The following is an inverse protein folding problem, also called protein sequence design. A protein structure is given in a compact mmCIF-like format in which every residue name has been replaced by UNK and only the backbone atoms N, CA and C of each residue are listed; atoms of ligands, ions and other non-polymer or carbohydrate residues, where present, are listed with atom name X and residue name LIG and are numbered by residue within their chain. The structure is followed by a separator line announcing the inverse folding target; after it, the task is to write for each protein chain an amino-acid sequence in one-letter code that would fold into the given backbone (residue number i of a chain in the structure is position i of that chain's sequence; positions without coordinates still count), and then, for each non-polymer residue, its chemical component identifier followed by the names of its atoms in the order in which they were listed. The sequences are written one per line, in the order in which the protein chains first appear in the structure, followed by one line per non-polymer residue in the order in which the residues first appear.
data_IF_298898757839
#
_entry.id   IF_298898757839
#
_cell.length_a   1.000
_cell.length_b   1.000
_cell.length_c   1.000
_cell.angle_alpha   90.00
_cell.angle_beta   90.00
_cell.angle_gamma   90.00
#
_symmetry.space_group_name_H-M   'P 1'
#
loop_
_entity.id
_entity.type
_entity.pdbx_description
1 polymer ?
#
# COMPACT_ATOMS: atom_id res chain seq x y z
N UNK A 1 -33.66 10.29 -16.24
CA UNK A 1 -34.37 9.36 -14.86
C UNK A 1 -33.95 10.27 -13.52
N UNK A 2 -32.17 9.77 -13.69
CA UNK A 2 -31.59 10.61 -12.18
C UNK A 2 -31.99 11.91 -12.32
N UNK A 3 -31.80 12.71 -13.16
CA UNK A 3 -32.09 14.42 -12.46
C UNK A 3 -33.55 14.47 -12.53
N UNK A 4 -34.44 13.47 -12.87
CA UNK A 4 -36.29 13.83 -12.12
C UNK A 4 -36.06 13.02 -10.71
N UNK A 5 -35.16 11.79 -10.57
CA UNK A 5 -35.13 11.60 -8.62
C UNK A 5 -34.58 12.54 -8.23
N UNK A 6 -33.98 13.41 -8.76
CA UNK A 6 -32.91 14.15 -8.36
C UNK A 6 -33.64 15.57 -7.61
N UNK A 7 -34.62 16.39 -8.85
CA UNK A 7 -35.83 17.09 -8.54
C UNK A 7 -36.69 16.64 -7.76
N UNK A 8 -36.82 15.77 -7.34
CA UNK A 8 -37.78 15.29 -6.34
C UNK A 8 -37.45 15.43 -4.49
N UNK A 9 -35.63 15.38 -4.64
CA UNK A 9 -35.27 15.08 -3.34
C UNK A 9 -35.79 16.33 -2.48
N UNK A 10 -35.94 15.86 -1.54
CA UNK A 10 -36.79 16.62 -0.10
C UNK A 10 -35.76 17.12 0.79
N UNK A 11 -34.49 16.29 1.15
CA UNK A 11 -34.21 16.44 1.91
C UNK A 11 -32.21 16.09 1.53
N UNK A 12 -31.02 16.39 2.36
CA UNK A 12 -29.64 15.80 2.42
C UNK A 12 -29.88 13.86 2.50
N UNK A 13 -30.65 13.35 3.24
CA UNK A 13 -30.69 11.95 3.19
C UNK A 13 -31.09 11.05 2.20
N UNK A 14 -32.21 11.87 1.32
CA UNK A 14 -32.66 11.13 0.06
C UNK A 14 -32.22 11.17 -0.81
N UNK A 15 -31.16 12.81 -1.31
CA UNK A 15 -29.71 13.18 -1.94
C UNK A 15 -28.73 12.08 -1.84
N UNK A 16 -28.21 11.91 -0.34
CA UNK A 16 -27.52 10.57 -0.33
C UNK A 16 -27.68 9.08 -1.02
N UNK A 17 -28.96 9.04 -0.62
CA UNK A 17 -29.52 7.56 -1.35
C UNK A 17 -29.46 7.35 -2.33
N UNK A 18 -29.99 8.41 -3.56
CA UNK A 18 -30.16 8.95 -5.02
C UNK A 18 -28.60 8.77 -5.69
N UNK A 19 -27.72 9.19 -4.62
CA UNK A 19 -26.03 9.16 -5.03
C UNK A 19 -25.59 7.99 -5.36
N UNK A 20 -25.82 7.19 -3.88
CA UNK A 20 -25.50 5.61 -3.48
C UNK A 20 -25.78 4.96 -4.93
N UNK A 21 -27.31 5.10 -4.81
CA UNK A 21 -28.11 4.04 -6.09
C UNK A 21 -27.57 4.36 -7.10
N UNK A 22 -27.16 6.04 -7.75
CA UNK A 22 -26.37 6.18 -8.95
C UNK A 22 -25.20 5.75 -9.16
N UNK A 23 -24.18 5.55 -7.80
CA UNK A 23 -22.96 4.95 -8.09
C UNK A 23 -23.60 3.20 -8.19
N UNK A 24 -24.39 2.70 -7.05
CA UNK A 24 -24.54 1.34 -7.61
C UNK A 24 -24.57 0.81 -8.92
N UNK A 25 -25.58 1.50 -9.81
CA UNK A 25 -25.61 1.71 -11.39
C UNK A 25 -24.61 1.76 -12.12
N UNK A 26 -23.79 2.93 -12.07
CA UNK A 26 -22.51 2.69 -12.32
C UNK A 26 -21.68 1.42 -12.38
N UNK A 27 -21.08 1.08 -11.36
CA UNK A 27 -21.09 -0.30 -10.93
C UNK A 27 -21.20 -1.29 -11.31
N UNK A 28 -22.39 -1.83 -11.55
CA UNK A 28 -23.27 -2.99 -11.93
C UNK A 28 -23.11 -2.73 -13.78
N UNK A 29 -23.03 -1.46 -14.59
CA UNK A 29 -22.78 -1.63 -15.72
C UNK A 29 -21.47 -1.70 -16.16
N UNK A 30 -20.45 -1.61 -14.76
CA UNK A 30 -18.68 -1.12 -15.21
C UNK A 30 -18.36 -2.94 -15.21
N UNK A 31 -19.59 -3.48 -14.50
CA UNK A 31 -19.21 -5.37 -13.98
C UNK A 31 -18.77 -5.19 -12.84
N UNK A 32 -18.43 -4.37 -11.92
CA UNK A 32 -17.66 -4.06 -10.97
C UNK A 32 -18.21 -5.46 -9.63
N UNK A 33 -17.08 -6.32 -9.75
CA UNK A 33 -18.09 -7.06 -8.29
C UNK A 33 -18.09 -6.05 -6.56
N UNK A 34 -19.11 -5.71 -6.89
CA UNK A 34 -19.67 -5.10 -4.88
C UNK A 34 -19.17 -6.37 -4.34
N UNK A 35 -18.32 -6.06 -3.32
CA UNK A 35 -17.71 -7.06 -2.49
C UNK A 35 -18.82 -7.09 -0.97
N UNK A 36 -19.61 -8.22 -1.03
CA UNK A 36 -20.78 -7.97 -0.10
C UNK A 36 -19.34 -8.07 1.03
N UNK A 37 -19.41 -7.79 2.42
CA UNK A 37 -18.12 -7.86 3.43
C UNK A 37 -18.35 -8.46 4.11
N UNK A 38 -17.14 -9.01 4.35
CA UNK A 38 -17.05 -10.33 4.53
C UNK A 38 -16.38 -11.45 3.68
N UNK A 39 -15.13 -11.34 2.59
CA UNK A 39 -14.47 -11.97 2.42
C UNK A 39 -13.05 -11.15 1.39
N UNK A 40 -12.05 -11.12 2.47
CA UNK A 40 -10.43 -10.89 2.01
C UNK A 40 -10.29 -12.55 1.43
N UNK A 41 -10.49 -12.63 0.47
CA UNK A 41 -10.17 -13.88 -0.47
C UNK A 41 -8.98 -13.05 -0.22
N UNK A 42 -7.79 -13.35 0.63
CA UNK A 42 -6.08 -12.89 0.08
C UNK A 42 -5.88 -13.62 -1.23
N UNK A 43 -5.76 -12.72 -2.26
CA UNK A 43 -5.54 -13.30 -3.52
C UNK A 43 -3.61 -14.03 -3.36
N UNK A 44 -3.75 -15.33 -2.96
CA UNK A 44 -2.86 -16.08 -2.76
C UNK A 44 -1.97 -15.27 -4.71
N UNK A 45 -0.95 -14.68 -3.95
CA UNK A 45 0.46 -14.58 -4.81
C UNK A 45 0.84 -15.50 -5.84
N UNK A 46 -0.19 -15.53 -6.55
CA UNK A 46 0.76 -16.95 -7.59
C UNK A 46 1.50 -16.87 -8.10
N UNK A 47 2.35 -17.64 -8.19
CA UNK A 47 3.80 -17.87 -8.10
C UNK A 47 3.43 -17.95 -9.81
N UNK A 48 4.71 -16.58 -10.48
CA UNK A 48 4.62 -16.20 -12.10
C UNK A 48 5.12 -17.41 -12.41
N UNK A 49 4.57 -17.95 -14.01
CA UNK A 49 4.65 -18.79 -14.42
C UNK A 49 6.30 -19.08 -15.20
N UNK A 50 6.74 -17.61 -15.37
CA UNK A 50 8.63 -17.77 -15.69
C UNK A 50 9.26 -18.79 -14.87
N UNK A 51 8.68 -17.93 -13.19
CA UNK A 51 9.85 -18.38 -12.16
C UNK A 51 9.45 -20.12 -12.03
N UNK A 52 8.01 -20.88 -12.50
CA UNK A 52 7.73 -21.91 -12.37
C UNK A 52 8.63 -22.98 -13.22
N UNK A 53 8.65 -22.00 -14.52
CA UNK A 53 9.52 -22.59 -15.42
C UNK A 53 11.31 -22.81 -15.44
N UNK A 54 11.70 -21.79 -14.55
CA UNK A 54 13.33 -21.89 -14.35
C UNK A 54 13.44 -23.05 -13.38
N UNK A 55 12.53 -22.98 -12.32
CA UNK A 55 12.76 -23.95 -11.36
C UNK A 55 12.41 -25.28 -11.37
N UNK A 56 11.09 -25.65 -12.33
CA UNK A 56 11.81 -26.99 -13.17
C UNK A 56 13.16 -27.51 -13.76
N UNK A 57 13.51 -26.61 -14.76
CA UNK A 57 14.62 -26.65 -15.21
C UNK A 57 15.72 -27.10 -14.17
N UNK A 58 16.09 -25.86 -13.20
CA UNK A 58 16.97 -26.33 -11.51
C UNK A 58 16.80 -27.65 -11.59
N UNK A 59 15.49 -28.30 -10.85
CA UNK A 59 15.19 -29.45 -10.44
C UNK A 59 15.47 -30.52 -11.18
N UNK A 60 15.09 -30.39 -13.16
CA UNK A 60 15.31 -31.66 -13.98
C UNK A 60 17.14 -31.74 -13.72
N UNK A 61 17.84 -30.73 -14.00
CA UNK A 61 19.11 -30.43 -13.87
C UNK A 61 19.88 -31.23 -12.59
N UNK A 62 18.82 -30.89 -11.23
CA UNK A 62 19.56 -31.26 -9.95
C UNK A 62 19.49 -32.33 -10.11
N UNK A 63 18.39 -33.55 -10.75
CA UNK A 63 18.24 -35.02 -10.93
C UNK A 63 19.23 -35.83 -11.86
N UNK A 64 19.41 -35.20 -12.67
CA UNK A 64 20.30 -35.50 -13.59
C UNK A 64 22.09 -35.52 -13.30
N UNK A 65 22.19 -34.15 -12.63
CA UNK A 65 23.37 -34.33 -11.85
C UNK A 65 23.33 -35.55 -10.89
N UNK A 66 22.18 -35.77 -10.15
CA UNK A 66 22.61 -37.13 -9.16
C UNK A 66 22.94 -38.09 -9.97
N UNK A 67 21.93 -38.77 -10.52
CA UNK A 67 22.11 -40.04 -12.12
C UNK A 67 23.68 -39.92 -12.53
N UNK A 68 24.32 -38.69 -12.61
CA UNK A 68 25.68 -38.77 -13.26
C UNK A 68 26.66 -39.31 -12.04
N UNK A 69 25.99 -38.81 -10.83
CA UNK A 69 27.09 -39.31 -9.70
C UNK A 69 27.16 -40.28 -9.17
N UNK A 70 25.80 -40.77 -9.50
CA UNK A 70 25.60 -42.31 -8.98
C UNK A 70 26.34 -43.23 -10.04
N UNK A 71 26.00 -42.93 -11.56
CA UNK A 71 26.98 -43.81 -12.28
C UNK A 71 28.86 -43.72 -12.37
N UNK A 72 28.85 -42.45 -11.90
CA UNK A 72 30.45 -42.34 -11.70
C UNK A 72 30.93 -42.93 -10.37
N UNK A 73 30.54 -43.20 -9.37
CA UNK A 73 30.14 -44.19 -8.44
C UNK A 73 30.27 -45.42 -8.53
N UNK A 74 29.72 -46.03 -9.67
CA UNK A 74 30.22 -47.87 -10.56
C UNK A 74 28.42 -48.03 -10.37
N UNK A 75 27.29 -47.07 -10.20
CA UNK A 75 26.51 -47.53 -10.16
C UNK A 75 25.51 -48.17 -12.18
N UNK A 76 25.59 -49.62 -12.10
CA UNK A 76 25.54 -49.97 -14.09
C UNK A 76 23.98 -50.09 -14.05
N UNK A 77 23.26 -49.92 -13.28
CA UNK A 77 21.74 -50.38 -13.12
C UNK A 77 21.08 -49.41 -14.68
N UNK A 78 20.30 -50.13 -15.48
CA UNK A 78 20.24 -50.00 -16.95
C UNK A 78 19.45 -49.10 -17.09
N UNK A 79 18.26 -48.23 -15.91
CA UNK A 79 18.01 -47.03 -15.80
C UNK A 79 18.21 -45.82 -15.89
N UNK A 80 19.69 -46.11 -14.87
CA UNK A 80 20.52 -45.11 -15.10
C UNK A 80 21.75 -45.01 -16.42
N UNK A 81 22.17 -46.17 -16.62
CA UNK A 81 22.62 -46.07 -18.11
C UNK A 81 21.91 -45.48 -19.07
N UNK A 82 20.84 -45.61 -19.01
CA UNK A 82 19.69 -45.36 -20.20
C UNK A 82 19.75 -43.77 -20.00
N UNK A 83 20.18 -43.28 -19.08
CA UNK A 83 19.80 -42.07 -18.37
C UNK A 83 21.04 -41.00 -19.44
N UNK A 84 21.98 -41.42 -18.80
CA UNK A 84 23.52 -41.41 -19.26
C UNK A 84 23.41 -41.41 -20.62
N UNK A 85 23.28 -42.09 -21.23
CA UNK A 85 23.34 -42.29 -22.80
C UNK A 85 22.05 -40.91 -23.29
N UNK A 86 21.51 -41.00 -22.67
CA UNK A 86 20.26 -39.94 -23.46
C UNK A 86 20.90 -38.44 -22.71
N UNK A 87 21.76 -38.17 -22.00
CA UNK A 87 21.97 -37.07 -21.42
C UNK A 87 23.34 -36.54 -22.15
N UNK A 88 24.11 -37.25 -22.72
CA UNK A 88 25.19 -37.25 -24.50
C UNK A 88 24.57 -37.85 -25.74
N UNK A 89 22.95 -37.65 -25.42
CA UNK A 89 22.39 -38.17 -27.16
C UNK A 89 22.62 -36.69 -27.86
N UNK A 90 23.49 -37.16 -29.16
CA UNK A 90 23.81 -35.99 -30.20
C UNK A 90 25.01 -35.73 -30.05
N UNK A 91 25.95 -35.91 -28.88
CA UNK A 91 27.42 -35.87 -28.49
C UNK A 91 28.20 -37.22 -28.35
N UNK A 92 29.29 -37.47 -29.90
CA UNK A 92 29.89 -38.19 -29.98
C UNK A 92 30.71 -38.47 -28.91
N UNK A 93 30.14 -39.00 -27.58
CA UNK A 93 30.52 -39.75 -26.45
C UNK A 93 29.81 -41.00 -26.21
N UNK A 94 30.76 -42.30 -26.03
CA UNK A 94 30.58 -43.35 -26.47
C UNK A 94 31.04 -43.71 -24.89
N UNK A 95 30.13 -44.52 -23.73
CA UNK A 95 29.78 -45.16 -22.58
C UNK A 95 31.72 -45.75 -22.46
N UNK A 96 31.55 -46.44 -23.48
CA UNK A 96 33.30 -47.32 -23.41
C UNK A 96 34.45 -46.54 -24.03
N UNK A 97 33.84 -45.40 -24.01
CA UNK A 97 35.45 -44.63 -24.30
C UNK A 97 35.89 -44.54 -23.01
N UNK A 98 37.77 -44.27 -22.97
CA UNK A 98 38.42 -44.45 -21.80
C UNK A 98 38.46 -42.94 -21.23
N UNK A 99 38.23 -42.02 -21.53
CA UNK A 99 37.77 -40.39 -21.03
C UNK A 99 36.79 -39.92 -20.51
N UNK A 100 35.39 -41.24 -20.53
CA UNK A 100 34.53 -40.70 -19.43
C UNK A 100 34.30 -40.36 -18.83
N UNK A 101 35.16 -40.41 -17.44
CA UNK A 101 34.94 -39.95 -16.63
C UNK A 101 35.55 -38.76 -16.61
N UNK A 102 36.22 -38.13 -16.71
CA UNK A 102 36.15 -36.63 -17.39
C UNK A 102 35.35 -35.82 -18.05
N UNK A 103 34.81 -36.51 -19.06
CA UNK A 103 32.95 -36.06 -19.51
C UNK A 103 32.08 -36.04 -19.05
N UNK A 104 31.92 -36.87 -17.93
CA UNK A 104 31.08 -36.65 -16.92
C UNK A 104 31.39 -35.59 -16.05
N UNK A 105 31.97 -35.32 -15.76
CA UNK A 105 32.91 -34.51 -14.41
C UNK A 105 32.64 -33.27 -15.31
N UNK A 106 33.56 -33.01 -16.63
CA UNK A 106 32.70 -31.67 -17.34
C UNK A 106 31.18 -31.27 -17.73
N UNK A 107 30.39 -32.84 -17.84
CA UNK A 107 28.72 -32.78 -17.88
C UNK A 107 28.14 -31.63 -16.45
N UNK A 108 28.70 -32.37 -15.53
CA UNK A 108 28.80 -32.26 -14.36
C UNK A 108 28.45 -30.69 -14.03
N UNK A 109 30.10 -30.30 -14.10
CA UNK A 109 30.09 -28.75 -14.09
C UNK A 109 29.12 -27.85 -14.96
N UNK A 110 29.19 -28.20 -16.09
CA UNK A 110 28.55 -27.72 -17.24
C UNK A 110 26.81 -27.14 -16.36
N UNK A 111 26.11 -28.26 -15.83
CA UNK A 111 24.85 -28.36 -15.89
C UNK A 111 24.68 -27.32 -13.93
N UNK A 112 25.64 -27.48 -13.13
CA UNK A 112 26.24 -26.60 -12.06
C UNK A 112 26.52 -25.06 -12.70
N UNK A 113 26.99 -24.70 -13.37
CA UNK A 113 26.70 -23.81 -14.35
C UNK A 113 25.63 -23.16 -14.31
N UNK A 114 25.08 -23.67 -15.51
CA UNK A 114 23.54 -23.45 -15.73
C UNK A 114 22.86 -23.76 -14.73
N UNK A 115 22.24 -24.16 -13.66
CA UNK A 115 22.25 -24.16 -12.23
C UNK A 115 22.09 -23.18 -11.77
N UNK A 116 23.68 -21.90 -11.64
CA UNK A 116 24.34 -20.79 -11.03
C UNK A 116 23.42 -19.95 -11.82
N UNK A 117 23.54 -19.79 -12.58
CA UNK A 117 22.91 -19.03 -14.36
C UNK A 117 21.36 -18.83 -14.05
N UNK A 118 20.86 -20.09 -14.06
CA UNK A 118 19.01 -19.61 -13.33
C UNK A 118 19.03 -19.09 -12.29
N UNK A 119 19.48 -19.75 -10.88
CA UNK A 119 19.46 -19.09 -10.50
C UNK A 119 19.51 -17.34 -9.87
N UNK A 120 20.71 -16.65 -10.45
CA UNK A 120 21.18 -15.73 -10.74
C UNK A 120 19.62 -15.17 -11.79
N UNK A 121 19.25 -15.54 -12.77
CA UNK A 121 18.27 -14.85 -13.72
C UNK A 121 16.70 -14.98 -12.65
N UNK A 122 16.61 -16.10 -11.77
CA UNK A 122 15.59 -16.15 -10.48
C UNK A 122 15.91 -14.30 -10.23
N UNK A 123 16.68 -14.28 -8.97
CA UNK A 123 16.99 -13.68 -8.20
C UNK A 123 16.89 -11.96 -9.00
N UNK A 124 17.59 -12.11 -10.02
CA UNK A 124 17.25 -10.47 -11.23
C UNK A 124 15.56 -10.35 -11.39
N UNK A 125 15.06 -11.04 -11.66
CA UNK A 125 13.61 -11.04 -11.83
C UNK A 125 12.78 -10.96 -11.19
N UNK A 126 13.08 -11.36 -9.89
CA UNK A 126 12.36 -10.80 -8.39
C UNK A 126 12.46 -9.85 -8.51
N UNK A 127 14.04 -9.25 -8.13
CA UNK A 127 14.30 -7.99 -7.70
C UNK A 127 13.52 -6.72 -8.59
N UNK A 128 14.04 -7.50 -10.36
CA UNK A 128 13.02 -6.02 -11.24
C UNK A 128 11.55 -6.26 -11.25
N UNK A 129 10.84 -7.27 -10.62
CA UNK A 129 9.29 -7.23 -10.59
C UNK A 129 9.26 -6.23 -9.36
N UNK A 130 9.66 -7.12 -8.39
CA UNK A 130 9.70 -5.99 -7.04
C UNK A 130 10.01 -4.38 -7.37
N UNK A 131 11.05 -3.96 -7.72
CA UNK A 131 11.35 -2.77 -8.06
C UNK A 131 10.44 -2.10 -9.16
N UNK A 132 9.49 -2.49 -10.04
CA UNK A 132 8.50 -2.31 -10.72
C UNK A 132 7.53 -1.74 -9.72
N UNK A 133 7.02 -3.10 -9.24
CA UNK A 133 6.02 -2.71 -8.26
C UNK A 133 5.74 -1.61 -7.12
N UNK A 134 6.80 -1.58 -6.57
CA UNK A 134 7.03 -0.74 -5.85
C UNK A 134 7.18 0.47 -5.92
N UNK A 135 7.93 1.02 -7.52
CA UNK A 135 7.62 2.48 -8.26
C UNK A 135 6.59 2.69 -8.44
N UNK A 136 5.85 1.49 -8.86
CA UNK A 136 4.61 1.76 -9.36
C UNK A 136 3.59 2.20 -7.80
N UNK A 137 3.78 1.54 -6.43
CA UNK A 137 3.22 2.09 -5.61
C UNK A 137 3.56 3.34 -5.02
N UNK A 138 5.03 3.62 -5.05
CA UNK A 138 5.75 5.32 -5.23
C UNK A 138 5.06 6.28 -5.62
N UNK A 139 4.85 5.54 -7.17
CA UNK A 139 4.20 6.96 -7.74
C UNK A 139 2.55 7.38 -7.48
N UNK A 140 1.75 6.27 -6.98
CA UNK A 140 0.31 6.12 -7.02
C UNK A 140 -0.26 6.46 -5.92
N UNK A 141 0.84 6.22 -4.53
CA UNK A 141 0.65 5.74 -3.19
C UNK A 141 1.32 5.57 -1.99
N UNK A 142 2.51 6.63 -2.09
CA UNK A 142 3.42 6.91 -1.39
C UNK A 142 3.31 5.88 -0.14
N UNK A 143 2.19 6.46 0.90
CA UNK A 143 2.05 6.33 1.86
C UNK A 143 1.44 4.60 2.58
N UNK A 144 1.15 3.97 1.57
CA UNK A 144 0.90 2.82 1.18
C UNK A 144 2.05 1.83 1.22
N UNK A 145 3.05 2.68 0.51
CA UNK A 145 4.46 1.75 0.30
C UNK A 145 5.39 1.93 1.38
N UNK A 146 5.37 2.69 2.02
CA UNK A 146 6.16 3.02 3.51
C UNK A 146 5.48 2.25 4.47
N UNK A 147 3.67 2.21 4.63
CA UNK A 147 3.31 1.49 5.52
C UNK A 147 3.70 -0.45 5.09
N UNK A 148 4.11 -0.62 4.16
CA UNK A 148 4.20 -2.19 4.02
C UNK A 148 5.89 -2.28 3.92
N UNK A 149 6.93 -1.38 3.73
CA UNK A 149 8.28 -1.12 3.90
C UNK A 149 8.42 -1.03 5.48
N UNK A 150 7.87 -0.48 6.32
CA UNK A 150 8.02 -0.11 7.72
C UNK A 150 7.24 -1.40 8.68
N UNK A 151 6.53 -1.91 8.50
CA UNK A 151 6.16 -3.78 8.99
C UNK A 151 6.71 -4.90 8.66
N UNK A 152 7.70 -5.08 9.32
CA UNK A 152 7.50 -6.81 9.87
C UNK A 152 6.25 -6.29 10.61
N UNK A 153 6.21 -8.05 11.05
CA UNK A 153 4.90 -8.43 11.38
C UNK A 153 4.79 -7.17 13.01
N UNK A 154 4.90 -6.57 13.33
CA UNK A 154 4.97 -6.22 14.43
C UNK A 154 3.74 -5.71 14.76
N UNK A 155 2.57 -6.42 15.10
CA UNK A 155 1.10 -6.03 15.49
C UNK A 155 1.98 -5.11 17.02
N UNK A 156 1.11 -4.21 17.36
CA UNK A 156 1.45 -3.07 18.00
C UNK A 156 1.25 -3.68 19.37
N UNK A 157 2.22 -4.26 20.29
CA UNK A 157 2.66 -5.23 21.41
C UNK A 157 1.77 -4.59 22.85
N UNK A 158 1.12 -3.51 22.67
CA UNK A 158 0.17 -3.05 23.52
C UNK A 158 -1.08 -3.84 23.19
N UNK A 159 -1.82 -4.06 24.28
CA UNK A 159 -3.17 -5.23 24.16
C UNK A 159 -4.47 -3.68 23.88
N UNK A 160 -5.10 -3.87 23.19
CA UNK A 160 -5.92 -2.96 22.02
C UNK A 160 -6.68 -2.61 23.23
N UNK A 161 -7.28 -1.54 23.70
CA UNK A 161 -8.17 -0.99 24.29
C UNK A 161 -9.53 -1.80 24.16
N UNK A 162 -10.24 -2.34 25.23
CA UNK A 162 -11.83 -2.49 25.15
C UNK A 162 -12.47 -1.34 24.31
N UNK A 163 -13.93 -1.69 23.27
CA UNK A 163 -14.28 -1.05 23.01
C UNK A 163 -15.00 -0.70 23.62
N UNK A 164 -16.06 -1.30 24.94
CA UNK A 164 -17.08 -0.68 25.65
C UNK A 164 -15.99 -0.11 26.41
N UNK A 165 -15.15 0.04 27.27
CA UNK A 165 -13.90 1.30 28.06
C UNK A 165 -13.78 2.35 27.58
N UNK A 166 -13.53 2.31 25.88
CA UNK A 166 -13.57 3.50 25.02
C UNK A 166 -14.54 4.10 25.14
N UNK A 167 -15.95 4.08 24.57
CA UNK A 167 -16.73 4.46 24.48
C UNK A 167 -17.08 4.93 26.02
N UNK A 168 -17.38 4.13 27.07
CA UNK A 168 -17.81 4.62 28.35
C UNK A 168 -16.74 5.98 29.14
N UNK A 169 -15.43 5.63 29.08
CA UNK A 169 -14.53 6.79 28.51
C UNK A 169 -14.79 7.91 27.77
N UNK A 170 -15.25 7.95 26.71
CA UNK A 170 -15.59 9.41 25.81
C UNK A 170 -17.18 9.53 26.00
N UNK A 171 -17.67 9.03 26.40
CA UNK A 171 -19.05 9.74 26.85
C UNK A 171 -19.04 10.17 27.92
N UNK A 172 -18.40 9.68 29.29
CA UNK A 172 -17.95 10.45 30.44
C UNK A 172 -17.78 12.15 30.16
N UNK A 173 -16.95 12.22 29.33
CA UNK A 173 -16.15 13.86 28.76
C UNK A 173 -17.35 14.21 28.14
N UNK A 174 -18.00 13.38 26.89
CA UNK A 174 -18.34 14.62 26.16
C UNK A 174 -19.90 14.43 25.94
N UNK A 175 -20.68 13.07 26.50
CA UNK A 175 -22.16 13.43 26.49
C UNK A 175 -22.62 13.27 27.76
N UNK A 176 -22.05 13.72 28.74
CA UNK A 176 -23.06 13.65 29.86
C UNK A 176 -22.74 15.27 30.31
N UNK A 177 -24.28 15.87 30.07
CA UNK A 177 -24.44 17.18 30.10
C UNK A 177 -23.63 17.90 31.67
N UNK A 178 -22.64 18.78 31.21
CA UNK A 178 -22.47 19.56 32.66
C UNK A 178 -22.60 20.63 32.32
N UNK A 179 -23.60 21.50 33.39
CA UNK A 179 -23.98 22.87 33.73
C UNK A 179 -22.65 23.67 33.75
N UNK A 180 -21.96 24.74 32.38
CA UNK A 180 -20.73 25.07 33.09
C UNK A 180 -21.36 26.82 33.70
N UNK A 181 -20.63 27.26 34.27
CA UNK A 181 -20.90 28.71 35.09
C UNK A 181 -20.17 29.18 34.13
N UNK A 182 -21.07 30.26 33.50
CA UNK A 182 -20.52 30.91 32.41
C UNK A 182 -20.12 32.13 33.29
N UNK A 183 -18.57 32.34 32.80
CA UNK A 183 -18.22 33.28 33.83
C UNK A 183 -18.16 34.90 33.19
N UNK A 184 -17.66 36.14 33.95
CA UNK A 184 -17.50 37.31 33.51
C UNK A 184 -17.00 37.37 32.69
N UNK A 185 -15.85 36.90 31.84
CA UNK A 185 -14.95 36.80 30.83
C UNK A 185 -15.87 36.68 29.17
N UNK A 186 -17.27 36.39 29.20
CA UNK A 186 -18.14 36.75 28.24
C UNK A 186 -18.62 37.96 27.74
N UNK A 187 -18.96 38.70 29.08
CA UNK A 187 -19.47 40.33 29.03
C UNK A 187 -18.20 40.96 28.48
N UNK A 188 -16.49 40.42 28.67
CA UNK A 188 -15.98 40.81 28.48
C UNK A 188 -15.61 40.79 27.25
N UNK A 189 -15.36 39.36 26.77
CA UNK A 189 -15.69 39.06 24.96
C UNK A 189 -16.80 39.95 24.45
N UNK A 190 -17.91 39.82 24.89
CA UNK A 190 -19.15 40.32 24.35
C UNK A 190 -18.58 42.28 23.87
N UNK A 191 -18.48 42.98 25.02
CA UNK A 191 -18.05 44.47 24.90
C UNK A 191 -16.57 44.58 23.66
N UNK A 192 -15.92 43.33 23.67
CA UNK A 192 -14.91 43.48 22.82
C UNK A 192 -15.29 43.27 21.56
N UNK A 193 -16.02 42.67 21.44
CA UNK A 193 -17.04 42.38 19.71
C UNK A 193 -17.92 42.95 19.40
N UNK A 194 -18.05 44.27 20.08
CA UNK A 194 -19.53 45.38 20.08
C UNK A 194 -18.47 46.15 19.02
N UNK A 195 -17.57 46.45 18.57
CA UNK A 195 -17.06 46.96 17.52
C UNK A 195 -17.26 46.47 16.62
N UNK A 196 -17.46 44.57 16.15
CA UNK A 196 -16.92 43.97 15.26
C UNK A 196 -18.29 44.01 14.42
N UNK A 197 -17.74 44.46 12.86
CA UNK A 197 -19.10 44.37 12.06
C UNK A 197 -19.44 42.90 11.95
N UNK A 198 -20.74 42.53 12.21
CA UNK A 198 -21.24 41.00 12.00
C UNK A 198 -21.04 40.45 10.51
N UNK A 199 -20.88 39.60 10.37
CA UNK A 199 -20.33 38.72 8.98
C UNK A 199 -21.84 38.89 8.22
N UNK A 200 -21.18 39.01 6.76
CA UNK A 200 -22.30 38.91 6.29
C UNK A 200 -23.25 37.42 5.82
N UNK A 201 -24.76 37.79 5.53
CA UNK A 201 -25.13 36.52 5.28
C UNK A 201 -24.27 35.60 4.58
N UNK A 202 -24.31 34.45 4.54
CA UNK A 202 -23.49 33.24 3.87
C UNK A 202 -24.78 32.57 2.97
N UNK A 203 -24.47 32.76 1.86
CA UNK A 203 -25.03 31.71 0.62
C UNK A 203 -23.90 30.85 0.00
N UNK A 204 -24.65 29.65 0.13
CA UNK A 204 -24.15 28.30 -0.10
C UNK A 204 -24.41 28.52 -1.91
N UNK A 205 -23.40 28.39 -2.79
CA UNK A 205 -23.89 28.47 -4.50
C UNK A 205 -23.19 26.47 -5.32
N UNK A 206 -23.98 26.79 -5.47
CA UNK A 206 -23.24 25.42 -6.57
C UNK A 206 -21.79 25.48 -7.00
N UNK A 207 -21.25 26.62 -7.10
CA UNK A 207 -19.68 26.77 -7.00
C UNK A 207 -18.71 26.20 -6.05
N UNK A 208 -19.42 26.49 -4.80
CA UNK A 208 -18.79 26.37 -3.53
C UNK A 208 -18.96 24.99 -3.07
N UNK A 209 -19.90 24.28 -3.64
CA UNK A 209 -19.62 22.49 -3.70
C UNK A 209 -18.82 21.88 -4.19
N UNK A 210 -18.81 22.16 -5.70
CA UNK A 210 -17.89 21.71 -6.66
C UNK A 210 -16.07 22.38 -6.68
N UNK A 211 -15.82 23.52 -5.76
CA UNK A 211 -15.04 23.83 -5.41
C UNK A 211 -14.30 23.13 -4.10
N UNK A 212 -15.84 22.62 -3.34
CA UNK A 212 -14.99 21.77 -2.20
C UNK A 212 -14.63 20.44 -2.39
N UNK A 213 -15.98 20.30 -3.38
CA UNK A 213 -15.38 18.61 -4.12
C UNK A 213 -13.74 18.52 -4.35
N UNK A 214 -13.80 19.63 -5.64
CA UNK A 214 -12.49 19.34 -6.23
C UNK A 214 -11.36 19.47 -5.29
N UNK A 215 -11.34 20.48 -4.10
CA UNK A 215 -9.82 20.15 -3.54
C UNK A 215 -10.22 18.85 -2.71
N UNK A 216 -11.12 18.01 -2.37
CA UNK A 216 -11.03 17.25 -1.82
C UNK A 216 -10.72 15.98 -2.08
N UNK A 217 -9.28 14.70 -1.63
CA UNK A 217 -8.52 13.84 -2.32
C UNK A 217 -10.11 12.97 -2.19
N UNK A 218 -9.68 12.19 -3.67
CA UNK A 218 -10.77 11.12 -4.46
C UNK A 218 -10.84 9.80 -3.07
N UNK A 219 -10.03 9.80 -2.69
CA UNK A 219 -9.91 7.89 -1.97
C UNK A 219 -10.18 8.26 -0.36
N UNK A 220 -10.18 9.50 0.14
CA UNK A 220 -10.04 9.71 1.43
C UNK A 220 -11.13 8.56 1.98
N UNK A 221 -11.01 8.00 3.10
CA UNK A 221 -12.03 7.41 3.88
C UNK A 221 -13.14 7.82 4.08
N UNK A 222 -14.82 7.01 3.47
CA UNK A 222 -15.95 7.39 3.46
C UNK A 222 -16.50 7.22 5.00
N UNK A 223 -16.99 8.11 4.83
CA UNK A 223 -18.37 8.10 6.15
C UNK A 223 -19.32 6.77 5.97
N UNK A 224 -20.22 6.82 6.55
CA UNK A 224 -21.51 6.14 6.64
C UNK A 224 -21.71 5.46 5.75
N UNK A 225 -22.24 6.23 4.80
CA UNK A 225 -22.11 5.64 3.61
C UNK A 225 -21.67 5.12 2.70
N UNK A 226 -20.28 4.94 2.61
CA UNK A 226 -19.27 3.88 1.71
C UNK A 226 -19.18 4.47 0.65
N UNK A 227 -19.57 6.09 0.37
CA UNK A 227 -19.03 6.53 -0.70
C UNK A 227 -18.12 7.28 -0.91
N UNK A 228 -16.93 7.15 -1.66
CA UNK A 228 -15.66 8.27 -1.74
C UNK A 228 -15.87 9.79 -2.49
N UNK A 229 -15.05 10.44 -2.16
CA UNK A 229 -15.08 11.90 -2.75
C UNK A 229 -14.88 11.91 -4.20
N UNK A 230 -14.22 10.79 -4.93
CA UNK A 230 -14.51 10.43 -6.46
C UNK A 230 -15.88 10.24 -7.03
N UNK A 231 -16.46 9.58 -6.09
CA UNK A 231 -17.80 9.44 -6.95
C UNK A 231 -18.40 11.26 -6.93
N UNK A 232 -18.63 11.93 -5.69
CA UNK A 232 -18.82 13.31 -5.93
C UNK A 232 -18.28 14.11 -6.56
N UNK A 233 -16.93 14.26 -7.11
CA UNK A 233 -16.70 14.44 -8.46
C UNK A 233 -17.12 14.47 -9.58
N UNK A 234 -17.43 13.06 -9.77
CA UNK A 234 -18.07 13.11 -11.23
C UNK A 234 -19.57 13.02 -11.06
N UNK A 235 -20.16 12.89 -10.42
CA UNK A 235 -21.78 13.45 -10.01
C UNK A 235 -21.87 14.94 -10.11
N UNK A 236 -21.88 15.88 -11.57
CA UNK A 236 -21.82 17.27 -10.94
C UNK A 236 -23.13 17.83 -11.18
N UNK A 237 -24.05 16.73 -11.52
CA UNK A 237 -25.23 16.90 -11.50
C UNK A 237 -25.86 17.21 -10.27
N UNK A 238 -25.26 16.82 -9.25
CA UNK A 238 -25.74 16.57 -7.84
C UNK A 238 -25.38 17.91 -7.31
N UNK A 239 -24.49 18.64 -7.49
CA UNK A 239 -23.88 19.93 -6.57
C UNK A 239 -24.76 21.03 -6.67
N UNK A 240 -25.72 21.71 -7.95
CA UNK A 240 -26.94 22.15 -7.50
C UNK A 240 -27.83 21.82 -6.44
N UNK A 241 -28.09 20.30 -6.16
CA UNK A 241 -29.03 19.86 -5.43
C UNK A 241 -28.53 19.94 -3.99
N UNK A 242 -27.21 20.12 -3.77
CA UNK A 242 -26.61 20.11 -2.51
C UNK A 242 -26.35 21.45 -2.05
N UNK A 243 -25.79 22.19 -3.01
CA UNK A 243 -25.82 23.26 -2.50
C UNK A 243 -27.52 24.30 -1.93
N UNK A 244 -28.71 24.20 -2.35
CA UNK A 244 -29.53 24.29 -1.87
C UNK A 244 -30.31 23.67 -0.88
N UNK A 245 -29.94 22.19 -0.44
CA UNK A 245 -30.29 21.52 0.53
C UNK A 245 -29.46 22.06 1.60
N UNK A 246 -27.79 22.25 1.94
CA UNK A 246 -27.07 23.04 2.68
C UNK A 246 -27.18 24.77 2.55
N UNK A 247 -28.14 24.98 1.89
CA UNK A 247 -28.12 26.73 2.32
C UNK A 247 -29.68 26.28 3.21
N UNK A 248 -31.01 25.25 3.03
CA UNK A 248 -32.07 24.92 3.83
C UNK A 248 -31.56 24.69 5.05
N UNK A 249 -30.26 23.64 5.51
CA UNK A 249 -29.76 23.66 6.87
C UNK A 249 -29.62 24.40 7.25
N UNK A 250 -28.42 25.32 6.84
CA UNK A 250 -27.70 26.78 7.52
C UNK A 250 -28.88 27.67 7.94
N UNK A 251 -30.07 27.61 7.36
CA UNK A 251 -31.14 28.35 7.83
C UNK A 251 -32.23 27.85 8.36
N UNK A 252 -32.10 26.69 8.85
CA UNK A 252 -32.81 25.79 9.70
C UNK A 252 -32.30 25.39 11.12
N UNK A 253 -30.69 25.90 10.86
CA UNK A 253 -29.86 25.20 11.92
C UNK A 253 -29.65 23.86 12.00
N UNK A 254 -30.40 23.08 11.31
CA UNK A 254 -30.56 21.46 12.11
C UNK A 254 -29.94 20.80 11.05
N UNK A 255 -29.32 19.82 11.73
CA UNK A 255 -28.32 18.89 10.79
C UNK A 255 -28.84 17.61 10.65
N UNK A 256 -28.81 16.95 9.39
CA UNK A 256 -29.65 14.95 9.54
C UNK A 256 -28.20 14.47 10.18
N UNK A 257 -28.61 13.22 11.04
CA UNK A 257 -28.06 12.30 11.70
C UNK A 257 -26.62 11.84 10.85
N UNK A 258 -26.88 11.74 9.77
CA UNK A 258 -25.99 11.23 8.65
C UNK A 258 -25.01 12.25 8.83
N UNK A 259 -24.82 13.81 9.00
CA UNK A 259 -24.02 14.58 9.08
C UNK A 259 -22.95 15.06 10.75
N UNK A 260 -23.69 14.05 11.39
CA UNK A 260 -23.50 13.97 12.54
C UNK A 260 -23.35 13.17 13.76
N UNK A 261 -23.14 11.79 12.88
CA UNK A 261 -22.36 10.34 13.21
C UNK A 261 -21.60 10.00 12.17
N UNK A 262 -20.52 9.31 12.67
CA UNK A 262 -19.52 8.90 11.92
C UNK A 262 -19.04 7.60 12.26
N UNK A 263 -18.13 7.18 11.85
CA UNK A 263 -17.13 6.24 12.16
C UNK A 263 -16.12 6.28 12.95
N UNK A 264 -15.45 5.95 14.08
CA UNK A 264 -14.82 6.27 14.62
C UNK A 264 -13.93 5.09 14.76
N UNK A 265 -12.13 5.40 14.28
CA UNK A 265 -11.45 4.55 13.72
C UNK A 265 -10.63 5.34 15.25
N UNK A 266 -10.00 4.40 16.08
CA UNK A 266 -9.02 4.48 16.85
C UNK A 266 -7.49 4.12 16.21
N UNK A 267 -6.74 5.28 16.00
CA UNK A 267 -5.50 5.02 15.64
C UNK A 267 -4.43 5.23 16.99
N UNK A 268 -3.61 4.63 17.36
CA UNK A 268 -2.32 4.46 17.96
C UNK A 268 -1.80 5.58 17.52
N UNK A 269 -1.18 6.63 18.43
CA UNK A 269 -0.48 7.54 18.24
C UNK A 269 1.20 7.44 18.08
N UNK A 270 2.47 7.67 17.66
CA UNK A 270 3.75 6.85 17.43
C UNK A 270 4.37 8.13 18.60
N UNK A 271 5.31 7.58 19.15
CA UNK A 271 6.05 8.44 19.85
C UNK A 271 6.93 9.93 18.77
N UNK A 272 6.71 10.59 19.07
CA UNK A 272 7.22 12.13 18.00
C UNK A 272 9.03 11.89 18.26
N UNK A 273 9.40 12.64 16.94
CA UNK A 273 10.46 12.68 16.51
C UNK A 273 11.80 13.32 17.05
N UNK A 274 12.86 12.73 16.96
CA UNK A 274 14.29 13.76 16.74
C UNK A 274 14.81 13.86 15.55
N UNK A 275 15.05 15.23 14.80
CA UNK A 275 15.08 15.86 13.81
C UNK A 275 16.23 15.88 13.16
N UNK A 276 17.36 15.32 13.39
CA UNK A 276 18.78 15.50 12.86
C UNK A 276 19.83 14.41 12.69
N UNK A 277 20.28 14.11 11.91
CA UNK A 277 21.57 13.01 11.85
C UNK A 277 22.61 14.26 12.20
N UNK A 278 23.94 13.37 12.61
CA UNK A 278 25.42 14.04 12.68
C UNK A 278 25.64 13.80 11.59
N UNK A 279 26.66 15.23 11.46
CA UNK A 279 27.33 15.47 10.01
C UNK A 279 28.63 13.72 9.90
N UNK A 280 29.04 13.08 10.68
CA UNK A 280 29.47 12.19 10.54
C UNK A 280 28.84 11.35 9.57
N UNK A 281 27.38 11.10 10.06
CA UNK A 281 26.04 10.42 9.05
C UNK A 281 26.13 10.83 7.96
N UNK A 282 26.07 12.40 7.92
CA UNK A 282 25.96 12.38 6.28
C UNK A 282 27.32 12.26 5.57
N UNK A 283 27.93 12.10 5.69
CA UNK A 283 29.90 12.22 5.69
C UNK A 283 29.38 10.67 4.93
N UNK A 284 29.02 9.81 5.80
CA UNK A 284 28.98 7.94 5.11
C UNK A 284 27.75 7.49 4.07
N UNK A 285 26.56 8.84 4.46
CA UNK A 285 25.94 8.65 3.44
C UNK A 285 26.50 8.92 1.93
N UNK A 286 27.58 10.11 1.92
CA UNK A 286 27.57 10.83 0.50
C UNK A 286 28.47 9.58 0.04
N UNK A 287 29.39 8.92 0.70
CA UNK A 287 30.37 7.81 0.39
C UNK A 287 29.44 6.41 -0.12
N UNK A 288 28.60 5.98 0.09
CA UNK A 288 27.63 5.08 0.00
C UNK A 288 26.82 5.59 -1.39
N UNK A 289 26.62 6.65 -1.39
CA UNK A 289 26.03 7.34 -3.03
C UNK A 289 27.21 7.19 -3.70
N UNK A 290 28.32 7.88 -3.77
CA UNK A 290 28.96 7.76 -4.56
C UNK A 290 29.93 6.58 -5.28
N UNK A 291 29.81 5.50 -4.25
CA UNK A 291 29.88 4.26 -4.67
C UNK A 291 28.94 3.57 -5.30
N UNK A 292 27.55 3.98 -5.28
CA UNK A 292 26.50 3.23 -5.79
C UNK A 292 26.45 4.10 -7.37
N UNK A 293 26.72 5.18 -7.49
CA UNK A 293 26.97 6.03 -8.60
C UNK A 293 28.20 4.93 -9.20
N UNK A 294 29.36 4.90 -9.02
CA UNK A 294 30.31 4.44 -10.14
C UNK A 294 30.21 3.17 -9.91
N UNK A 295 29.10 2.26 -9.62
CA UNK A 295 28.39 1.04 -10.34
C UNK A 295 27.74 0.86 -11.50
N UNK A 296 26.97 2.17 -11.72
CA UNK A 296 26.47 2.80 -12.98
C UNK A 296 25.03 2.25 -12.74
N UNK A 297 24.23 2.25 -12.22
CA UNK A 297 22.68 2.51 -11.90
C UNK A 297 22.38 3.45 -11.43
N UNK A 298 21.71 4.69 -12.14
CA UNK A 298 21.02 5.15 -12.22
C UNK A 298 19.39 4.76 -10.60
N UNK A 299 19.97 5.48 -9.48
CA UNK A 299 19.31 5.25 -8.39
C UNK A 299 18.07 6.26 -8.51
N UNK A 300 16.95 5.54 -8.33
CA UNK A 300 15.34 6.54 -8.15
C UNK A 300 15.44 7.08 -6.71
N UNK A 301 15.06 8.00 -6.40
CA UNK A 301 14.80 8.58 -5.49
C UNK A 301 14.25 7.18 -3.62
N UNK A 302 13.30 6.56 -4.61
CA UNK A 302 12.80 5.25 -3.85
C UNK A 302 14.03 4.30 -3.73
N UNK A 303 14.91 3.74 -4.73
CA UNK A 303 16.29 3.53 -4.38
C UNK A 303 16.99 3.63 -3.13
N UNK A 304 17.19 4.82 -3.19
CA UNK A 304 17.94 5.89 -2.06
C UNK A 304 17.91 5.54 -0.47
N UNK A 305 15.71 5.96 -0.64
CA UNK A 305 15.27 5.81 0.63
C UNK A 305 15.32 4.52 1.17
N UNK A 306 15.21 3.25 0.13
CA UNK A 306 15.69 1.71 0.94
C UNK A 306 16.88 1.51 1.34
N UNK A 307 17.83 2.50 0.62
CA UNK A 307 19.37 1.82 0.55
C UNK A 307 19.86 2.30 2.13
N UNK A 308 18.99 3.84 2.20
CA UNK A 308 19.57 4.18 3.51
C UNK A 308 18.99 3.39 4.87
N UNK A 309 17.48 3.15 4.44
CA UNK A 309 17.12 2.36 5.80
C UNK A 309 17.70 0.83 6.07
N UNK A 310 17.89 0.30 4.57
CA UNK A 310 18.81 -0.93 5.11
C UNK A 310 19.88 -0.87 5.34
N UNK A 311 20.76 0.18 5.28
CA UNK A 311 21.95 1.25 6.04
C UNK A 311 21.79 1.14 7.41
N UNK A 312 21.17 1.73 7.51
CA UNK A 312 20.52 2.02 9.70
C UNK A 312 20.59 0.67 10.02
N UNK A 313 19.43 -0.36 9.25
CA UNK A 313 19.47 -1.24 10.19
C UNK A 313 20.20 -2.23 10.07
N UNK A 314 21.43 -2.34 9.43
CA UNK A 314 22.25 -3.47 9.17
C UNK A 314 23.10 -2.66 10.78
N UNK A 315 23.72 -1.40 11.29
CA UNK A 315 24.12 -0.86 11.87
C UNK A 315 23.57 -0.88 12.82
N UNK A 316 22.53 -1.43 13.05
CA UNK A 316 21.70 -1.17 14.62
C UNK A 316 21.37 -0.07 14.74
N UNK A 317 20.80 1.20 13.95
CA UNK A 317 20.63 2.49 14.08
C UNK A 317 19.28 2.37 13.67
N UNK A 318 18.32 1.30 13.36
CA UNK A 318 16.75 1.98 12.77
C UNK A 318 16.05 2.56 13.58
N UNK A 319 16.53 2.57 15.11
CA UNK A 319 15.77 3.49 16.03
C UNK A 319 16.11 5.14 15.36
N UNK A 320 16.76 5.54 14.04
CA UNK A 320 17.42 6.94 13.96
C UNK A 320 15.50 7.27 12.92
N UNK A 321 14.78 6.10 12.79
CA UNK A 321 13.48 6.66 11.88
C UNK A 321 12.47 6.01 12.55
N UNK A 322 12.56 5.35 13.58
CA UNK A 322 11.53 4.79 14.70
C UNK A 322 11.34 2.88 13.61
N UNK A 323 12.56 2.99 13.36
CA UNK A 323 12.22 1.59 12.47
C UNK A 323 11.19 1.65 10.68
N UNK A 324 11.52 3.18 10.94
CA UNK A 324 11.05 3.46 9.31
C UNK A 324 11.62 3.91 8.53
N UNK A 325 11.23 4.65 6.99
CA UNK A 325 11.72 4.87 5.86
C UNK A 325 12.07 6.29 6.30
N UNK A 326 13.09 6.86 5.58
CA UNK A 326 13.61 8.08 5.68
C UNK A 326 13.22 8.97 4.61
N UNK A 327 12.51 10.37 5.00
CA UNK A 327 11.72 10.93 4.62
C UNK A 327 11.90 11.64 3.03
N UNK A 328 11.03 12.75 2.27
CA UNK A 328 11.14 13.31 1.31
C UNK A 328 12.34 13.78 0.80
N UNK A 329 12.03 15.04 2.03
CA UNK A 329 13.23 15.80 2.42
C UNK A 329 14.42 15.71 2.92
N UNK A 330 15.40 14.05 2.71
CA UNK A 330 15.91 13.40 3.04
C UNK A 330 16.52 12.86 1.26
N UNK A 331 16.53 12.77 0.56
CA UNK A 331 16.71 12.02 -0.53
C UNK A 331 16.31 13.27 -2.43
#
# INVERSE_FOLDING_TARGET
MLVTYLEASRDLCETDSILFGAVLAVCCIIGAKLSTAGRTTGQSSAIPAWRTGIEERIAKARALIGRLICFRSGNTRPRIVRTVRMAFAGTNVSLSQPDIMQKLTERIDDLKQRIAAWGKRIRRYTERSTRFNQNRLFQSDQKRLFKSLERPMVSGTGPVPNQADTVAFWRSLWSEPVNHNEGPWMEVVASQCAGITPMDPVTITPYDVAEAVRRAPNWKSPGLNGLHHYWLKGFVVFHAMLARQFQEVLDRKSLPSLFTTDITHLVPKGQGPPFKLTPEEELNFVKVLIVASDYGAPLTQLDLRILVHEYLKKNNRSDTFHNKMPGEWWV
#
